data_IF_585844990948
#
_entry.id   IF_585844990948
#
_cell.length_a   1.000
_cell.length_b   1.000
_cell.length_c   1.000
_cell.angle_alpha   90.00
_cell.angle_beta   90.00
_cell.angle_gamma   90.00
#
_symmetry.space_group_name_H-M   'P 1'
#
loop_
_entity.id
_entity.type
_entity.pdbx_description
1 polymer ?
#
# COMPACT_ATOMS: atom_id res chain seq x y z
N UNK A 1 -8.65 -15.10 4.63
CA UNK A 1 -7.49 -14.15 4.26
C UNK A 1 -8.30 -12.89 4.41
N UNK A 2 -8.37 -11.58 4.76
CA UNK A 2 -8.81 -10.24 4.53
C UNK A 2 -9.24 -10.04 3.30
N UNK A 3 -8.60 -9.85 2.20
CA UNK A 3 -8.01 -9.40 0.96
C UNK A 3 -9.49 -10.54 0.64
N UNK A 4 -9.55 -11.63 0.47
CA UNK A 4 -10.48 -12.41 0.00
C UNK A 4 -12.18 -12.53 0.56
N UNK A 5 -11.98 -11.42 1.40
CA UNK A 5 -13.64 -11.31 1.56
C UNK A 5 -14.59 -10.81 0.60
N UNK A 6 -15.58 -11.59 0.68
CA UNK A 6 -16.38 -11.35 -0.46
C UNK A 6 -17.74 -10.27 -0.64
N UNK A 7 -17.36 -9.25 -1.40
CA UNK A 7 -18.40 -8.17 -1.23
C UNK A 7 -19.27 -8.54 -2.41
N UNK A 8 -20.32 -8.63 -2.53
CA UNK A 8 -21.11 -8.74 -3.90
C UNK A 8 -20.87 -10.15 -4.81
N UNK A 9 -20.53 -10.86 -4.15
CA UNK A 9 -20.54 -12.23 -5.43
C UNK A 9 -18.91 -12.16 -5.65
N UNK A 10 -18.10 -11.16 -5.54
CA UNK A 10 -16.42 -11.10 -6.17
C UNK A 10 -15.12 -10.78 -4.49
N UNK A 11 -14.50 -11.19 -4.45
CA UNK A 11 -13.09 -10.81 -3.64
C UNK A 11 -13.05 -9.40 -3.51
N UNK A 12 -13.04 -8.80 -2.68
CA UNK A 12 -12.61 -7.33 -2.14
C UNK A 12 -10.84 -7.55 -3.14
N UNK A 13 -9.80 -7.92 -3.06
CA UNK A 13 -9.11 -8.19 -3.94
C UNK A 13 -9.42 -7.60 -5.37
N UNK A 14 -10.40 -8.17 -6.02
CA UNK A 14 -10.81 -7.64 -7.55
C UNK A 14 -10.70 -6.33 -7.68
N UNK A 15 -11.57 -5.89 -6.80
CA UNK A 15 -12.08 -4.32 -6.61
C UNK A 15 -10.26 -3.46 -6.68
N UNK A 16 -8.99 -4.20 -5.95
CA UNK A 16 -8.31 -3.42 -5.55
C UNK A 16 -7.30 -3.58 -6.85
N UNK A 17 -7.19 -4.71 -7.35
CA UNK A 17 -6.54 -5.01 -9.07
C UNK A 17 -7.10 -4.07 -9.83
N UNK A 18 -8.41 -4.34 -9.67
CA UNK A 18 -9.31 -3.40 -11.31
C UNK A 18 -9.14 -2.28 -10.72
N UNK A 19 -9.03 -1.52 -10.00
CA UNK A 19 -8.59 0.23 -9.61
C UNK A 19 -6.97 0.20 -9.85
N UNK A 20 -6.33 -0.59 -9.60
CA UNK A 20 -4.95 -0.81 -10.21
C UNK A 20 -4.09 -0.61 -11.57
N UNK A 21 -5.58 -1.34 -12.11
CA UNK A 21 -5.36 -1.94 -13.27
C UNK A 21 -5.98 -0.83 -14.13
N UNK A 22 -7.24 0.00 -13.79
CA UNK A 22 -7.21 1.67 -14.29
C UNK A 22 -6.71 2.13 -13.70
N UNK A 23 -5.89 2.33 -13.28
CA UNK A 23 -4.37 3.44 -12.88
C UNK A 23 -3.21 3.13 -13.92
N UNK A 24 -3.22 1.78 -15.05
CA UNK A 24 -2.66 1.60 -15.53
C UNK A 24 -1.27 0.90 -15.02
N UNK A 25 -1.32 -0.19 -14.25
CA UNK A 25 -0.63 -1.00 -14.25
C UNK A 25 -1.58 -2.32 -15.18
N UNK A 26 -0.85 -3.42 -15.21
CA UNK A 26 -1.17 -4.44 -15.98
C UNK A 26 -0.18 -5.95 -15.53
N UNK A 27 0.77 -5.56 -14.74
CA UNK A 27 1.09 -6.80 -14.27
C UNK A 27 1.28 -6.71 -12.41
N UNK A 28 0.74 -8.07 -11.85
CA UNK A 28 0.71 -7.93 -10.77
C UNK A 28 1.15 -9.43 -10.28
N UNK A 29 1.85 -8.80 -8.42
CA UNK A 29 2.53 -9.93 -8.23
C UNK A 29 1.97 -10.02 -6.90
N UNK A 30 1.16 -11.34 -6.62
CA UNK A 30 0.29 -11.55 -5.19
C UNK A 30 1.49 -12.32 -4.33
N UNK A 31 2.05 -11.57 -3.32
CA UNK A 31 2.72 -11.83 -2.40
C UNK A 31 1.67 -13.09 -1.27
N UNK A 32 2.23 -14.36 -1.22
CA UNK A 32 1.10 -14.93 -0.44
C UNK A 32 2.23 -16.25 0.59
N UNK A 33 1.28 -16.26 1.76
CA UNK A 33 2.17 -17.48 2.49
C UNK A 33 1.85 -18.60 1.91
N UNK A 34 2.57 -19.74 2.36
CA UNK A 34 2.61 -21.07 1.37
C UNK A 34 1.04 -21.77 2.07
N UNK A 35 0.37 -21.32 3.21
CA UNK A 35 -0.83 -21.53 3.22
C UNK A 35 -1.79 -21.04 2.41
N UNK A 36 -1.55 -20.06 2.00
CA UNK A 36 -2.63 -19.67 1.33
C UNK A 36 -2.73 -19.65 -0.41
N UNK A 37 -2.98 -21.30 -0.95
CA UNK A 37 -3.54 -21.56 -1.79
C UNK A 37 -4.90 -21.29 -2.72
N UNK A 38 -6.09 -21.14 -1.55
CA UNK A 38 -7.47 -20.58 -1.75
C UNK A 38 -7.30 -19.42 -2.75
N UNK A 39 -6.13 -18.17 -2.75
CA UNK A 39 -5.57 -16.70 -3.51
C UNK A 39 -5.51 -17.74 -4.71
N UNK A 40 -4.29 -18.56 -4.98
CA UNK A 40 -3.70 -19.07 -6.18
C UNK A 40 -5.06 -19.86 -6.96
N UNK A 41 -5.72 -20.66 -6.19
CA UNK A 41 -6.43 -21.73 -6.83
C UNK A 41 -7.92 -20.19 -7.66
N UNK A 42 -8.22 -19.45 -6.96
CA UNK A 42 -9.14 -18.34 -7.62
C UNK A 42 -8.45 -17.50 -8.43
N UNK A 43 -7.90 -17.00 -8.64
CA UNK A 43 -7.24 -15.92 -9.45
C UNK A 43 -6.58 -16.87 -10.81
N UNK A 44 -5.87 -18.26 -10.90
CA UNK A 44 -5.77 -18.56 -11.95
C UNK A 44 -7.03 -19.44 -12.56
N UNK A 45 -8.21 -19.70 -12.05
CA UNK A 45 -9.35 -19.73 -12.69
C UNK A 45 -10.38 -18.59 -12.84
N UNK A 46 -9.44 -17.29 -12.65
CA UNK A 46 -9.75 -16.12 -13.20
C UNK A 46 -9.26 -16.08 -15.17
N UNK A 47 -10.78 -15.42 -15.72
CA UNK A 47 -9.96 -15.05 -17.27
C UNK A 47 -9.80 -13.78 -16.86
N UNK A 48 -8.19 -13.47 -17.36
CA UNK A 48 -7.63 -11.81 -17.07
C UNK A 48 -7.87 -11.58 -18.58
N UNK A 49 -7.52 -10.32 -18.88
CA UNK A 49 -7.73 -10.59 -20.46
C UNK A 49 -6.87 -8.75 -20.46
N UNK A 50 -6.97 -8.08 -19.84
CA UNK A 50 -5.64 -6.87 -19.60
C UNK A 50 -5.12 -7.12 -18.49
N UNK A 51 -4.73 -7.53 -17.92
CA UNK A 51 -3.54 -8.15 -17.34
C UNK A 51 -3.38 -9.11 -16.46
N UNK A 52 -2.13 -9.38 -16.02
CA UNK A 52 -1.43 -10.86 -15.86
C UNK A 52 -1.29 -10.72 -14.25
N UNK A 53 -1.36 -12.06 -13.32
CA UNK A 53 -1.03 -12.29 -12.44
C UNK A 53 0.12 -13.15 -12.14
N UNK A 54 1.02 -13.00 -11.16
CA UNK A 54 1.95 -13.96 -10.69
C UNK A 54 1.98 -14.26 -8.84
N UNK A 55 2.42 -14.98 -8.63
CA UNK A 55 2.52 -14.72 -7.04
C UNK A 55 4.37 -15.28 -7.08
N UNK A 56 4.35 -14.49 -5.43
CA UNK A 56 5.84 -14.87 -4.83
C UNK A 56 5.35 -15.54 -3.30
N UNK A 57 6.02 -16.03 -3.14
CA UNK A 57 5.98 -17.01 -1.71
C UNK A 57 7.10 -16.43 -0.42
N UNK A 58 5.81 -15.87 0.32
CA UNK A 58 7.23 -15.50 1.69
C UNK A 58 6.71 -16.71 2.71
N UNK A 59 8.24 -17.44 2.98
CA UNK A 59 7.92 -18.99 3.35
C UNK A 59 8.07 -18.51 5.19
N UNK A 60 7.58 -17.25 5.69
CA UNK A 60 7.53 -17.28 6.83
C UNK A 60 7.08 -15.89 6.80
N UNK A 61 6.07 -15.35 7.93
CA UNK A 61 5.67 -14.17 8.08
C UNK A 61 6.42 -13.22 8.84
N UNK A 62 7.41 -12.91 8.42
CA UNK A 62 8.77 -11.95 8.89
C UNK A 62 8.45 -10.59 8.41
N UNK A 63 7.59 -10.06 7.91
CA UNK A 63 7.33 -8.89 8.37
C UNK A 63 7.18 -8.08 6.66
N UNK A 64 6.48 -6.72 6.64
CA UNK A 64 6.42 -6.20 5.64
C UNK A 64 7.75 -6.29 4.29
N UNK A 65 8.78 -5.63 4.76
CA UNK A 65 9.80 -5.94 3.78
C UNK A 65 10.30 -6.87 3.52
N UNK A 66 9.93 -8.46 4.27
CA UNK A 66 10.42 -9.60 4.04
C UNK A 66 9.38 -9.83 2.97
N UNK A 67 8.18 -9.40 3.26
CA UNK A 67 7.41 -9.54 1.92
C UNK A 67 7.48 -9.09 1.09
N UNK A 68 7.71 -7.95 0.64
CA UNK A 68 8.41 -6.40 -0.31
C UNK A 68 9.20 -7.61 -1.36
N UNK A 69 10.59 -8.07 -0.49
CA UNK A 69 11.89 -8.87 -0.92
C UNK A 69 11.63 -9.89 -1.37
N UNK A 70 10.23 -11.24 -1.13
CA UNK A 70 9.99 -11.82 -1.62
C UNK A 70 9.58 -11.84 -3.28
N UNK A 71 9.57 -10.54 -4.01
CA UNK A 71 8.44 -10.12 -5.11
C UNK A 71 9.81 -9.45 -6.26
N UNK A 72 11.15 -9.74 -5.33
CA UNK A 72 11.89 -9.20 -5.72
C UNK A 72 12.35 -9.79 -7.56
N UNK A 73 12.14 -10.99 -7.63
CA UNK A 73 12.54 -11.92 -9.65
C UNK A 73 11.32 -10.96 -10.18
N UNK A 74 9.89 -10.66 -10.15
CA UNK A 74 9.20 -10.50 -10.37
C UNK A 74 9.22 -8.89 -11.06
N UNK A 75 9.95 -8.11 -9.93
CA UNK A 75 10.03 -6.67 -10.09
C UNK A 75 11.09 -6.29 -11.19
N UNK A 76 12.27 -7.75 -11.06
CA UNK A 76 13.78 -7.21 -11.90
C UNK A 76 13.90 -5.88 -11.57
N UNK A 77 14.66 -5.22 -13.06
CA UNK A 77 15.40 -3.95 -13.08
C UNK A 77 14.11 -2.57 -13.01
N UNK A 78 12.70 -3.34 -13.23
CA UNK A 78 11.64 -2.28 -12.65
C UNK A 78 10.92 -1.22 -11.56
N UNK A 79 10.38 -0.29 -11.60
CA UNK A 79 9.67 0.09 -10.52
C UNK A 79 8.71 -0.98 -10.15
N UNK A 80 8.54 -1.11 -9.06
CA UNK A 80 7.36 -1.88 -8.26
C UNK A 80 6.33 -0.79 -7.43
N UNK A 81 5.11 -0.99 -7.64
CA UNK A 81 4.23 -0.41 -6.77
C UNK A 81 3.92 -1.42 -5.63
N UNK A 82 3.88 -0.59 -4.29
CA UNK A 82 3.70 -1.73 -3.36
C UNK A 82 2.64 -1.55 -2.88
N UNK A 83 1.31 -2.01 -2.78
CA UNK A 83 0.28 -1.87 -1.57
C UNK A 83 -0.03 -2.56 -0.81
N UNK A 84 -0.25 -2.70 0.29
CA UNK A 84 -1.93 -3.53 1.36
C UNK A 84 -2.86 -4.23 0.49
N UNK A 85 -3.14 -5.13 0.70
CA UNK A 85 -4.32 -5.79 -0.32
C UNK A 85 -5.56 -5.72 0.02
N UNK A 86 -5.62 -5.23 1.25
CA UNK A 86 -6.35 -4.62 2.30
C UNK A 86 -7.09 -3.44 2.43
N UNK A 87 -6.48 -2.59 1.69
CA UNK A 87 -6.66 -0.96 1.15
C UNK A 87 -7.48 -0.94 -0.55
N UNK A 88 -8.26 -0.43 -0.48
CA UNK A 88 -9.12 0.63 -1.40
C UNK A 88 -8.37 1.67 -1.94
N UNK A 89 -7.23 2.16 -2.85
CA UNK A 89 -6.92 3.57 -3.14
C UNK A 89 -7.39 4.46 -4.14
N UNK A 90 -7.19 5.98 -4.09
CA UNK A 90 -8.00 6.68 -5.11
C UNK A 90 -7.02 6.43 -6.18
N UNK A 91 -8.07 5.89 -7.71
CA UNK A 91 -7.28 5.79 -9.00
C UNK A 91 -6.41 6.89 -9.61
N UNK A 92 -7.30 8.27 -9.53
CA UNK A 92 -5.97 9.50 -10.21
C UNK A 92 -4.78 9.51 -8.90
N UNK A 93 -5.03 9.49 -7.68
CA UNK A 93 -3.68 9.35 -7.02
C UNK A 93 -2.77 8.52 -7.29
N UNK A 94 -3.20 7.04 -7.55
CA UNK A 94 -1.88 5.85 -7.88
C UNK A 94 -1.60 5.94 -9.61
N UNK A 95 -2.75 6.44 -10.11
CA UNK A 95 -1.97 6.81 -11.60
C UNK A 95 -0.63 8.26 -11.65
N UNK A 96 -1.31 9.22 -10.85
CA UNK A 96 0.12 9.90 -10.71
C UNK A 96 1.07 9.44 -9.97
N UNK A 97 1.07 8.80 -8.86
CA UNK A 97 2.20 7.89 -8.07
C UNK A 97 3.09 7.28 -9.33
N UNK A 98 2.27 6.31 -10.13
CA UNK A 98 3.36 5.76 -11.70
C UNK A 98 3.95 6.71 -12.47
N UNK A 99 3.30 7.64 -12.35
CA UNK A 99 4.22 8.84 -13.65
C UNK A 99 5.49 9.01 -12.89
N UNK A 100 5.82 9.14 -11.34
CA UNK A 100 7.12 9.69 -11.03
C UNK A 100 8.00 9.11 -11.71
N UNK A 101 9.29 9.72 -11.83
CA UNK A 101 10.49 9.26 -12.64
C UNK A 101 11.66 8.04 -11.41
N UNK A 102 11.25 8.04 -10.47
CA UNK A 102 12.10 7.85 -9.15
C UNK A 102 11.29 6.91 -8.48
N UNK A 103 11.31 7.14 -6.54
CA UNK A 103 10.69 6.20 -5.84
C UNK A 103 9.63 7.38 -5.36
N UNK A 104 8.57 6.60 -4.78
CA UNK A 104 7.51 8.00 -3.85
C UNK A 104 6.24 7.50 -3.21
N UNK A 105 5.66 8.03 -2.99
CA UNK A 105 4.73 7.62 -1.61
C UNK A 105 3.33 8.63 -1.83
N UNK A 106 2.39 7.98 -1.75
CA UNK A 106 1.20 8.69 -1.63
C UNK A 106 0.92 9.41 -0.01
N UNK A 107 0.71 10.58 -0.09
CA UNK A 107 0.60 11.21 1.80
C UNK A 107 -0.77 11.79 1.62
N UNK A 108 -1.65 10.92 2.01
CA UNK A 108 -2.97 11.64 2.66
C UNK A 108 -2.86 12.36 3.41
N UNK A 109 -3.75 13.82 3.30
CA UNK A 109 -4.48 14.56 4.80
C UNK A 109 -5.38 13.55 5.61
N UNK A 110 -4.63 14.32 7.03
CA UNK A 110 -5.15 14.07 8.29
C UNK A 110 -7.17 14.30 8.19
N UNK A 111 -7.15 15.25 7.80
CA UNK A 111 -8.14 15.90 7.54
C UNK A 111 -9.25 14.97 6.44
N UNK A 112 -8.67 14.57 5.23
CA UNK A 112 -9.54 13.95 4.10
C UNK A 112 -9.74 12.38 4.28
N UNK A 113 -8.49 12.15 5.27
CA UNK A 113 -8.57 10.75 5.40
C UNK A 113 -9.84 10.20 6.80
N UNK A 114 -9.87 11.79 7.51
CA UNK A 114 -11.17 11.38 8.37
C UNK A 114 -12.41 11.69 7.69
N UNK A 115 -12.43 12.73 6.82
CA UNK A 115 -13.58 13.14 6.01
C UNK A 115 -14.59 11.73 5.18
N UNK A 116 -13.28 10.97 4.33
CA UNK A 116 -13.47 10.40 3.18
C UNK A 116 -12.85 8.72 3.41
N UNK A 117 -12.82 8.06 4.54
CA UNK A 117 -12.71 7.06 4.74
C UNK A 117 -13.37 6.45 5.25
N UNK A 118 -13.55 5.00 5.37
CA UNK A 118 -14.45 3.83 6.33
C UNK A 118 -13.78 3.79 7.93
N UNK A 119 -12.06 4.10 8.05
CA UNK A 119 -11.42 4.04 8.87
C UNK A 119 -11.42 5.12 10.30
N UNK A 120 -12.06 4.92 11.75
CA UNK A 120 -11.97 5.19 12.59
C UNK A 120 -11.37 6.34 13.03
N UNK A 121 -11.34 7.82 13.31
CA UNK A 121 -10.11 9.00 12.91
C UNK A 121 -9.28 8.53 14.16
N UNK A 122 -9.54 7.78 15.17
CA UNK A 122 -8.60 7.57 16.13
C UNK A 122 -7.40 6.45 15.81
N UNK A 123 -8.02 5.55 14.70
CA UNK A 123 -6.95 4.82 14.04
C UNK A 123 -6.19 5.60 13.11
N UNK A 124 -6.58 6.96 12.65
CA UNK A 124 -5.63 7.49 11.66
C UNK A 124 -4.34 8.20 12.22
N UNK A 125 -5.17 8.60 13.68
CA UNK A 125 -4.27 9.05 14.12
C UNK A 125 -3.00 8.72 14.31
N UNK A 126 -3.02 7.24 14.78
CA UNK A 126 -2.03 6.44 15.06
C UNK A 126 -1.19 5.99 13.84
N UNK A 127 -1.60 6.57 12.47
CA UNK A 127 -0.59 6.10 10.85
C UNK A 127 0.75 6.75 11.39
N UNK A 128 1.30 6.47 10.27
CA UNK A 128 2.77 6.97 9.93
C UNK A 128 2.42 8.31 9.31
N UNK A 129 3.36 9.28 10.02
CA UNK A 129 3.31 10.73 9.55
C UNK A 129 4.48 10.74 8.80
N UNK A 130 4.47 11.16 7.15
CA UNK A 130 5.34 11.71 6.25
C UNK A 130 5.43 13.29 6.63
N UNK A 131 7.45 13.18 6.77
CA UNK A 131 7.67 14.57 6.76
C UNK A 131 8.29 14.85 5.30
N UNK A 132 8.03 15.87 4.43
CA UNK A 132 8.24 16.24 3.28
C UNK A 132 9.53 17.76 3.61
N UNK A 133 10.38 18.02 2.76
CA UNK A 133 10.53 19.25 2.34
C UNK A 133 10.41 19.98 1.08
N UNK A 134 10.14 21.68 1.52
CA UNK A 134 9.49 22.40 0.00
C UNK A 134 9.39 21.71 -0.93
N UNK A 135 10.56 20.80 -1.76
CA UNK A 135 10.25 20.13 -2.98
C UNK A 135 9.28 19.04 -2.86
N UNK A 136 8.81 18.75 -1.80
CA UNK A 136 7.80 17.34 -1.78
C UNK A 136 8.85 16.26 -1.61
N UNK A 137 10.02 16.82 -1.48
CA UNK A 137 11.03 15.04 -1.40
C UNK A 137 10.88 14.87 0.39
N UNK A 138 10.48 13.50 0.38
CA UNK A 138 10.32 12.80 1.61
C UNK A 138 11.80 12.52 2.37
N UNK A 139 11.42 13.55 3.78
CA UNK A 139 12.40 13.82 4.13
C UNK A 139 12.64 12.32 5.74
N UNK A 140 11.78 12.22 6.16
CA UNK A 140 10.71 11.06 7.15
C UNK A 140 9.79 10.84 7.21
N UNK A 141 9.97 9.56 7.72
CA UNK A 141 8.91 9.02 8.40
C UNK A 141 8.94 8.37 9.58
N UNK A 142 7.73 9.16 10.65
CA UNK A 142 7.39 8.41 11.87
C UNK A 142 6.29 7.72 12.14
N UNK A 143 6.82 6.05 12.89
CA UNK A 143 6.09 5.47 12.65
C UNK A 143 5.50 5.66 14.06
N UNK A 144 4.30 5.19 14.48
CA UNK A 144 3.48 5.19 15.44
C UNK A 144 3.90 6.87 16.46
N UNK A 145 3.33 7.93 15.82
CA UNK A 145 3.63 9.24 16.25
C UNK A 145 2.82 9.24 17.98
N UNK A 146 3.81 9.70 18.55
CA UNK A 146 3.25 10.06 19.69
C UNK A 146 1.61 10.96 20.02
N UNK A 147 1.02 11.28 20.61
CA UNK A 147 -0.42 12.29 21.02
C UNK A 147 0.34 13.47 20.18
N UNK A 148 1.29 14.24 20.93
CA UNK A 148 1.93 15.33 20.87
C UNK A 148 2.51 15.93 19.29
N UNK A 149 2.76 14.56 19.03
CA UNK A 149 3.25 14.89 17.29
C UNK A 149 2.30 14.67 16.33
N UNK A 150 1.22 14.04 16.78
CA UNK A 150 0.67 14.19 15.94
C UNK A 150 -0.55 15.85 16.05
N UNK A 151 -0.64 16.38 17.29
CA UNK A 151 -1.00 17.61 17.52
C UNK A 151 -0.48 18.53 17.25
N UNK A 152 0.80 18.49 17.42
CA UNK A 152 1.81 19.52 16.48
C UNK A 152 1.73 19.51 14.90
N UNK A 153 1.65 18.51 14.14
CA UNK A 153 1.62 18.07 13.02
C UNK A 153 0.42 18.52 12.26
N UNK A 154 -1.19 19.08 13.29
CA UNK A 154 -2.27 19.29 12.35
C UNK A 154 -2.57 18.59 11.36
N UNK A 155 -4.39 19.67 11.00
CA UNK A 155 -4.96 18.35 9.94
C UNK A 155 -4.30 18.36 9.19
N UNK A 156 -3.26 18.97 8.42
CA UNK A 156 -2.39 18.96 7.34
C UNK A 156 -1.99 17.95 7.02
N UNK A 157 -1.60 17.66 8.17
CA UNK A 157 -0.24 16.29 7.98
C UNK A 157 -1.12 15.22 7.31
N UNK A 158 0.77 14.95 6.58
CA UNK A 158 0.09 13.90 5.77
C UNK A 158 0.78 12.56 6.31
N UNK A 159 -0.30 11.31 6.21
CA UNK A 159 -0.32 9.99 6.76
C UNK A 159 -0.12 8.94 5.51
N UNK A 160 0.86 7.96 5.79
CA UNK A 160 1.23 7.21 5.28
C UNK A 160 -0.18 6.15 4.97
N UNK A 161 -0.59 5.35 4.21
CA UNK A 161 -1.21 3.97 3.88
C UNK A 161 -0.36 3.38 3.37
N UNK A 162 0.82 2.82 3.28
CA UNK A 162 1.57 2.20 3.00
C UNK A 162 1.48 1.77 1.25
N UNK A 163 1.35 2.96 0.26
CA UNK A 163 1.13 3.03 -0.88
C UNK A 163 2.52 3.78 -1.27
N UNK A 164 3.51 2.96 -1.98
CA UNK A 164 4.65 3.12 -2.18
C UNK A 164 4.94 2.63 -3.51
N UNK A 165 5.94 3.69 -4.52
CA UNK A 165 6.49 3.29 -5.70
C UNK A 165 7.75 3.32 -5.41
N UNK A 166 8.64 2.36 -5.81
CA UNK A 166 9.72 1.97 -5.72
C UNK A 166 10.55 1.42 -6.90
N UNK A 167 12.23 2.25 -7.07
CA UNK A 167 12.90 1.90 -7.41
C UNK A 167 13.78 0.21 -7.03
N UNK A 168 13.87 -0.75 -7.83
CA UNK A 168 14.81 -1.95 -7.34
C UNK A 168 15.86 -1.78 -6.16
N UNK A 169 16.03 -0.77 -5.95
CA UNK A 169 16.82 0.03 -4.70
C UNK A 169 16.01 -0.38 -3.21
N UNK A 170 14.67 -0.80 -3.59
CA UNK A 170 13.94 -1.52 -2.45
C UNK A 170 14.45 -2.77 -1.88
N UNK A 171 14.90 -3.42 -2.56
CA UNK A 171 15.29 -4.75 -2.63
C UNK A 171 16.77 -4.98 -1.46
N UNK A 172 17.47 -3.90 -1.85
CA UNK A 172 18.69 -3.42 -1.30
C UNK A 172 18.54 -3.29 0.41
N UNK A 173 17.71 -2.23 0.25
CA UNK A 173 16.92 -1.79 1.82
C UNK A 173 16.30 -2.91 2.58
N UNK A 174 15.69 -3.52 1.77
CA UNK A 174 14.82 -4.85 2.41
C UNK A 174 15.81 -6.22 3.09
N UNK A 175 17.18 -6.11 2.20
CA UNK A 175 18.26 -7.12 2.86
C UNK A 175 19.26 -6.20 3.83
N UNK A 176 19.02 -5.45 4.18
CA UNK A 176 19.92 -4.30 4.71
C UNK A 176 19.40 -3.38 6.69
N UNK A 177 18.00 -3.45 6.42
CA UNK A 177 17.66 -3.20 7.99
C UNK A 177 17.59 -4.41 8.53
N UNK A 178 17.43 -3.70 10.07
CA UNK A 178 17.25 -4.87 11.33
C UNK A 178 15.65 -4.87 11.71
N UNK A 179 15.71 -6.32 12.54
CA UNK A 179 14.23 -6.36 12.74
C UNK A 179 13.82 -5.57 13.79
N UNK A 180 12.82 -4.99 13.44
CA UNK A 180 12.01 -3.80 14.59
C UNK A 180 12.26 -4.59 15.86
N UNK A 181 11.62 -3.54 17.32
CA UNK A 181 10.71 -4.45 18.40
C UNK A 181 9.98 -5.37 18.35
N UNK A 182 9.22 -5.70 17.28
CA UNK A 182 8.18 -6.40 17.47
C UNK A 182 8.70 -7.70 16.71
N UNK A 183 9.97 -7.80 16.49
CA UNK A 183 10.91 -9.06 15.45
C UNK A 183 10.16 -9.24 14.19
N UNK A 184 10.20 -7.85 13.31
CA UNK A 184 9.96 -7.89 12.03
C UNK A 184 10.28 -6.83 11.52
N UNK A 185 10.49 -7.15 9.88
CA UNK A 185 11.05 -6.64 8.64
C UNK A 185 10.32 -5.39 8.46
N UNK A 186 10.39 -3.74 8.61
CA UNK A 186 9.19 -3.31 8.57
C UNK A 186 9.56 -2.64 7.32
N UNK A 187 8.58 -2.39 6.29
CA UNK A 187 8.48 -1.55 4.92
C UNK A 187 9.42 0.24 4.99
N UNK A 188 8.17 0.43 6.01
CA UNK A 188 8.78 1.90 7.14
C UNK A 188 10.44 2.16 7.10
N UNK A 189 11.35 0.73 7.49
CA UNK A 189 12.27 0.93 8.12
C UNK A 189 13.42 0.63 6.58
N UNK A 190 12.83 0.14 5.73
CA UNK A 190 13.64 0.09 4.31
C UNK A 190 13.26 1.73 3.04
N UNK A 191 12.48 1.80 3.71
CA UNK A 191 11.96 3.66 2.95
C UNK A 191 12.92 4.46 3.43
N UNK A 192 13.49 4.44 4.82
CA UNK A 192 14.18 5.20 5.79
C UNK A 192 15.48 4.94 5.35
N UNK A 193 15.89 3.82 5.36
CA UNK A 193 17.07 3.34 4.73
C UNK A 193 17.08 3.87 3.13
N UNK A 194 16.33 3.88 2.67
CA UNK A 194 16.70 4.55 1.02
C UNK A 194 16.64 5.99 0.99
N UNK A 195 15.86 6.92 1.69
CA UNK A 195 16.07 8.21 1.94
C UNK A 195 17.52 8.42 2.43
N UNK A 196 17.85 7.56 3.11
CA UNK A 196 19.65 7.93 4.50
C UNK A 196 20.34 7.50 3.10
N UNK A 197 20.59 6.38 2.65
CA UNK A 197 20.86 6.49 1.55
C UNK A 197 20.91 7.25 0.08
N UNK A 198 20.46 8.41 0.19
CA UNK A 198 20.11 9.04 -0.90
C UNK A 198 19.64 9.06 -1.86
N UNK A 199 18.42 8.02 -1.95
CA UNK A 199 17.37 7.78 -2.89
C UNK A 199 15.87 9.05 -3.34
N UNK A 200 16.20 9.65 -4.06
CA UNK A 200 14.96 10.81 -4.31
C UNK A 200 13.65 9.84 -4.08
N UNK A 201 13.20 10.22 -3.67
CA UNK A 201 11.61 9.65 -2.86
C UNK A 201 10.47 10.92 -2.91
N UNK A 202 9.54 11.03 -3.95
CA UNK A 202 8.60 12.09 -3.72
C UNK A 202 7.55 11.73 -3.03
N UNK A 203 6.73 12.50 -2.43
CA UNK A 203 5.47 12.57 -1.64
C UNK A 203 4.48 13.40 -2.41
N UNK A 204 3.56 12.25 -2.92
CA UNK A 204 2.22 12.71 -3.68
C UNK A 204 1.41 13.71 -2.37
N UNK A 205 0.66 14.40 -2.64
CA UNK A 205 -0.42 14.75 -1.51
C UNK A 205 -1.63 14.17 -2.06
N UNK A 206 -2.69 13.98 -0.84
CA UNK A 206 -3.86 13.49 -1.56
C UNK A 206 -5.12 14.08 -0.59
N UNK A 207 -5.75 14.35 -1.29
CA UNK A 207 -7.14 15.20 -0.56
C UNK A 207 -8.50 14.32 -0.64
N UNK A 208 -7.67 12.89 -0.32
CA UNK A 208 -9.04 11.92 -0.63
C UNK A 208 -8.97 10.82 0.94
N UNK A 209 -9.71 9.81 0.91
CA UNK A 209 -10.01 8.96 1.76
C UNK A 209 -9.09 7.30 0.78
N UNK A 210 -8.78 6.62 1.65
CA UNK A 210 -8.76 5.06 1.77
C UNK A 210 -9.73 4.45 1.96
N UNK A 211 -10.18 3.18 1.16
CA UNK A 211 -11.13 2.61 1.61
C UNK A 211 -10.71 1.03 2.71
N UNK A 212 -10.74 1.05 3.92
CA UNK A 212 -9.75 -0.35 4.15
C UNK A 212 -10.82 -1.21 4.84
N UNK A 213 -10.51 -2.66 4.82
CA UNK A 213 -11.05 -3.46 4.78
C UNK A 213 -10.35 -4.65 6.14
N UNK A 214 -10.00 -3.92 6.82
CA UNK A 214 -9.08 -4.72 8.27
C UNK A 214 -10.08 -5.69 8.93
N UNK A 215 -11.48 -5.23 8.88
CA UNK A 215 -12.09 -6.26 9.85
C UNK A 215 -13.74 -6.53 9.89
N UNK A 216 -14.68 -7.27 9.56
CA UNK A 216 -15.66 -7.70 9.01
C UNK A 216 -16.80 -6.75 9.76
N UNK A 217 -16.39 -5.90 10.51
CA UNK A 217 -17.30 -4.00 10.35
C UNK A 217 -17.35 -3.34 9.11
N UNK A 218 -16.21 -3.55 8.62
CA UNK A 218 -15.99 -2.27 7.47
C UNK A 218 -16.65 -3.04 6.10
N UNK A 219 -17.41 -4.10 6.08
CA UNK A 219 -18.11 -4.92 4.95
C UNK A 219 -18.98 -3.89 4.11
N UNK A 220 -19.99 -3.66 5.43
CA UNK A 220 -20.82 -2.83 4.84
C UNK A 220 -20.82 -1.40 4.41
N UNK A 221 -19.75 -0.74 5.32
CA UNK A 221 -19.40 0.84 4.47
C UNK A 221 -18.67 0.44 3.18
N UNK A 222 -17.93 -0.51 2.48
CA UNK A 222 -16.77 -0.80 1.67
C UNK A 222 -17.62 -1.23 0.46
N UNK A 223 -18.86 -1.97 0.84
CA UNK A 223 -19.89 -2.28 -0.25
C UNK A 223 -20.87 -1.33 -0.84
N UNK A 224 -21.08 -0.42 0.08
CA UNK A 224 -21.96 0.85 -0.35
C UNK A 224 -20.51 1.62 -1.24
N UNK A 225 -19.68 1.91 -0.96
CA UNK A 225 -18.84 2.71 -1.24
C UNK A 225 -18.00 2.06 -2.74
N UNK A 226 -18.49 0.73 -3.17
CA UNK A 226 -18.53 0.37 -4.11
C UNK A 226 -19.48 -0.15 -4.91
N UNK A 227 -20.31 -0.17 -4.73
CA UNK A 227 -21.59 -0.27 -5.67
C UNK A 227 -21.69 -0.14 -6.52
N UNK A 228 -21.16 1.22 -7.22
CA UNK A 228 -20.90 1.79 -8.80
C UNK A 228 -19.76 1.43 -9.30
N UNK A 229 -18.12 0.61 -8.89
CA UNK A 229 -17.27 0.64 -9.25
C UNK A 229 -17.34 -0.73 -9.60
N UNK A 230 -16.99 -0.79 -10.48
CA UNK A 230 -17.15 -2.06 -12.09
C UNK A 230 -15.64 -2.63 -12.23
N UNK A 231 -15.95 -3.67 -11.97
CA UNK A 231 -14.70 -5.27 -11.67
C UNK A 231 -14.62 -5.38 -12.97
N UNK A 232 -13.07 -5.03 -13.34
CA UNK A 232 -12.30 -5.95 -14.98
C UNK A 232 -11.00 -5.97 -14.51
N UNK A 233 -11.22 -7.60 -14.67
CA UNK A 233 -9.51 -8.01 -14.57
C UNK A 233 -9.56 -8.44 -15.76
#
# INVERSE_FOLDING_TARGET
>A
VKAMISLDGRPFLDYVISALADAGFDEFCLVIGPEHNMIRDYYDSCETSRLSIVYAVQEHPLGTADAVAAAEEFAGDDRVLVVNSDNFYPEDAVARLRELPASGTLGFTKRAMIAHSNIDPERIRAFALLDSDDSGQLTGIIEKPDPHTVEAAGEAALVSMNCFLFTPKIFDACRSIEKSERGEYEIVDAVRWMVEHGEHFDVIPVESGVLDMSNRGDIASVVEALSSHEVRL
#
